data_IF_817542234552
#
_entry.id   IF_817542234552
#
_cell.length_a   1.000
_cell.length_b   1.000
_cell.length_c   1.000
_cell.angle_alpha   90.00
_cell.angle_beta   90.00
_cell.angle_gamma   90.00
#
_symmetry.space_group_name_H-M   'P 1'
#
loop_
_entity.id
_entity.type
_entity.pdbx_description
1 polymer ?
#
# COMPACT_ATOMS: atom_id res chain seq x y z
N UNK A 1 -1.17 10.37 11.16
CA UNK A 1 -1.01 10.02 9.47
C UNK A 1 -2.19 9.34 9.90
N UNK A 2 -3.77 9.88 9.50
CA UNK A 2 -4.88 8.97 9.22
C UNK A 2 -4.72 8.95 7.81
N UNK A 3 -4.17 7.38 6.91
CA UNK A 3 -4.73 7.12 5.64
C UNK A 3 -5.99 7.25 5.53
N UNK A 4 -6.52 7.81 4.89
CA UNK A 4 -8.27 7.52 4.33
C UNK A 4 -8.50 6.44 3.46
N UNK A 5 -9.20 5.03 4.12
CA UNK A 5 -9.41 4.01 3.60
C UNK A 5 -10.55 4.07 3.26
N UNK A 6 -11.49 3.32 1.94
CA UNK A 6 -12.55 3.11 1.57
C UNK A 6 -12.63 1.98 1.14
N UNK A 7 -14.18 1.80 1.93
CA UNK A 7 -14.67 0.12 1.87
C UNK A 7 -15.71 0.24 0.96
N UNK A 8 -15.98 -0.87 -0.46
CA UNK A 8 -16.78 -1.14 -1.28
C UNK A 8 -17.25 -2.87 -1.05
N UNK A 9 -18.07 -2.79 -1.40
CA UNK A 9 -18.54 -4.42 -1.28
C UNK A 9 -18.49 -4.44 -2.98
N UNK A 10 -17.64 -5.51 -3.68
CA UNK A 10 -17.98 -6.38 -5.02
C UNK A 10 -18.10 -7.55 -5.28
N UNK A 11 -19.21 -8.16 -5.87
CA UNK A 11 -19.52 -9.28 -5.95
C UNK A 11 -19.95 -9.28 -4.15
N UNK A 12 -19.14 -10.84 -4.14
CA UNK A 12 -19.27 -11.47 -2.90
C UNK A 12 -17.88 -10.61 -1.73
N UNK A 13 -17.21 -9.72 -2.04
CA UNK A 13 -15.66 -9.57 -1.38
C UNK A 13 -16.12 -8.31 -1.37
N UNK A 14 -15.17 -8.13 0.25
CA UNK A 14 -15.23 -6.54 1.01
C UNK A 14 -14.04 -6.65 0.71
N UNK A 15 -14.02 -4.98 -0.60
CA UNK A 15 -12.60 -4.32 -0.78
C UNK A 15 -12.09 -3.61 -0.16
N UNK A 16 -11.19 -3.27 0.71
CA UNK A 16 -10.72 -1.45 0.74
C UNK A 16 -9.35 -1.17 0.21
N UNK A 17 -9.69 -0.20 -0.08
CA UNK A 17 -8.75 0.83 -1.20
C UNK A 17 -8.46 2.02 -0.40
N UNK A 18 -7.22 2.72 -1.18
CA UNK A 18 -7.00 4.02 -0.37
C UNK A 18 -6.89 5.42 -1.58
N UNK A 19 -7.40 6.20 -1.91
CA UNK A 19 -6.79 7.03 -3.01
C UNK A 19 -5.40 7.80 -2.24
N UNK A 20 -5.03 7.86 -1.01
CA UNK A 20 -3.91 8.26 -0.56
C UNK A 20 -3.16 7.58 -0.32
N UNK A 21 -3.39 6.37 -0.28
CA UNK A 21 -2.15 5.35 -0.86
C UNK A 21 -2.07 4.02 -2.22
N UNK A 22 -1.90 4.86 -3.11
CA UNK A 22 -2.00 4.32 -4.65
C UNK A 22 -1.81 2.88 -4.45
N UNK A 23 -1.98 1.70 -5.23
CA UNK A 23 -1.68 0.33 -4.94
C UNK A 23 -2.15 -0.24 -3.35
N UNK A 24 -2.91 0.27 -2.39
CA UNK A 24 -4.02 -0.50 -1.45
C UNK A 24 -4.68 -1.35 -2.05
N UNK A 25 -4.76 -2.47 -1.78
CA UNK A 25 -6.03 -3.43 -2.50
C UNK A 25 -6.10 -4.75 -1.29
N UNK A 26 -7.19 -4.64 -0.25
CA UNK A 26 -7.42 -5.84 0.33
C UNK A 26 -8.87 -5.92 -0.06
N UNK A 27 -9.22 -7.16 -0.40
CA UNK A 27 -10.59 -7.84 -0.84
C UNK A 27 -10.79 -9.43 0.23
N UNK A 28 -11.16 -9.80 0.77
CA UNK A 28 -11.84 -10.88 1.62
C UNK A 28 -13.29 -10.97 1.39
N UNK A 29 -14.04 -12.42 1.35
CA UNK A 29 -15.56 -12.47 1.39
C UNK A 29 -15.91 -12.22 2.78
N UNK A 30 -14.71 -12.35 4.04
CA UNK A 30 -15.72 -11.80 5.58
C UNK A 30 -15.07 -9.89 5.68
N UNK A 31 -16.02 -9.22 5.92
CA UNK A 31 -15.08 -7.94 6.21
C UNK A 31 -14.49 -7.61 7.53
N UNK A 32 -14.22 -8.34 8.27
CA UNK A 32 -13.33 -8.53 9.76
C UNK A 32 -12.62 -9.05 9.23
N UNK A 33 -11.93 -9.96 8.73
CA UNK A 33 -11.20 -10.48 7.56
C UNK A 33 -10.37 -9.69 7.35
N UNK A 34 -10.81 -8.83 6.19
CA UNK A 34 -10.26 -7.79 5.02
C UNK A 34 -9.90 -6.86 5.82
N UNK A 35 -10.58 -6.19 6.41
CA UNK A 35 -10.09 -4.53 7.59
C UNK A 35 -9.06 -5.11 8.44
N UNK A 36 -8.95 -6.60 9.24
CA UNK A 36 -7.69 -6.84 10.08
C UNK A 36 -6.61 -6.81 9.43
N UNK A 37 -6.58 -6.90 7.75
CA UNK A 37 -4.81 -6.97 7.08
C UNK A 37 -5.11 -5.73 6.31
N UNK A 38 -6.16 -4.71 6.42
CA UNK A 38 -5.53 -3.01 6.01
C UNK A 38 -4.17 -2.56 6.59
N UNK A 39 -4.39 -3.02 8.24
CA UNK A 39 -2.54 -2.15 8.28
C UNK A 39 -1.74 -2.99 8.37
N UNK A 40 -1.53 -4.08 8.00
CA UNK A 40 -0.27 -4.99 7.50
C UNK A 40 -0.20 -4.35 5.94
N UNK A 41 -1.16 -4.23 4.85
CA UNK A 41 -1.20 -4.31 3.89
C UNK A 41 -0.32 -2.62 3.51
N UNK A 42 -0.84 -1.77 4.11
CA UNK A 42 -0.64 -0.61 4.51
C UNK A 42 0.53 -0.31 5.08
N UNK A 43 1.37 -0.96 5.47
CA UNK A 43 3.05 -0.61 6.44
C UNK A 43 3.92 -1.70 5.26
N UNK A 44 3.06 -2.68 4.33
CA UNK A 44 3.90 -3.21 3.31
C UNK A 44 4.50 -2.35 2.20
N UNK A 45 3.59 -1.63 1.68
CA UNK A 45 3.12 -0.61 0.61
C UNK A 45 4.11 0.62 1.20
N UNK A 46 4.43 1.14 2.31
CA UNK A 46 5.09 2.17 2.78
C UNK A 46 6.66 1.89 2.54
N UNK A 47 6.82 0.18 3.13
CA UNK A 47 8.18 -0.12 2.83
C UNK A 47 8.90 0.16 1.99
N UNK A 48 7.89 -0.66 0.91
CA UNK A 48 8.33 -0.71 -0.62
C UNK A 48 8.33 0.29 -1.09
N UNK A 49 7.86 1.62 -0.63
CA UNK A 49 7.73 3.36 -1.18
C UNK A 49 9.24 3.92 -0.46
N UNK A 50 9.59 3.55 0.50
CA UNK A 50 10.90 3.54 1.05
C UNK A 50 11.99 3.02 0.44
N UNK A 51 12.12 1.53 0.33
CA UNK A 51 12.86 0.98 -0.42
C UNK A 51 13.09 1.48 -1.85
N UNK A 52 11.93 2.31 -2.63
CA UNK A 52 12.10 2.61 -3.94
C UNK A 52 12.91 3.91 -4.19
N UNK A 53 12.52 4.78 -2.98
CA UNK A 53 13.47 5.92 -2.87
C UNK A 53 14.91 5.49 -2.47
N UNK A 54 15.01 5.06 -1.34
CA UNK A 54 16.53 4.66 -1.21
C UNK A 54 17.47 3.97 -2.67
N UNK A 55 16.50 3.11 -3.65
CA UNK A 55 17.27 2.87 -4.63
C UNK A 55 17.54 3.59 -5.99
N UNK A 56 16.51 4.36 -5.96
CA UNK A 56 16.80 5.74 -6.51
C UNK A 56 17.19 6.85 -6.13
N UNK A 57 17.98 6.77 -4.46
CA UNK A 57 19.04 7.82 -4.17
C UNK A 57 20.93 6.85 -4.62
N UNK A 58 20.97 6.23 -4.13
CA UNK A 58 21.90 5.02 -4.31
C UNK A 58 22.11 5.02 -6.43
N UNK A 59 21.26 4.74 -7.29
CA UNK A 59 21.37 4.94 -8.69
C UNK A 59 21.72 6.18 -9.17
N UNK A 60 21.45 7.56 -8.37
CA UNK A 60 22.05 9.01 -8.52
C UNK A 60 23.36 8.89 -8.43
N UNK A 61 23.89 8.37 -7.09
CA UNK A 61 25.03 8.91 -6.25
C UNK A 61 26.53 8.05 -7.46
N UNK A 62 25.54 6.88 -7.74
CA UNK A 62 26.41 5.39 -8.68
C UNK A 62 26.63 6.87 -10.05
N UNK A 63 25.40 7.33 -10.40
CA UNK A 63 25.62 7.81 -12.17
C UNK A 63 26.12 9.13 -12.32
N UNK A 64 26.25 9.70 -11.03
CA UNK A 64 27.16 10.96 -10.49
C UNK A 64 28.90 10.76 -10.31
N UNK A 65 29.02 9.65 -10.30
CA UNK A 65 30.60 8.72 -10.37
C UNK A 65 31.09 7.92 -11.29
N UNK A 66 29.94 8.26 -12.27
CA UNK A 66 30.63 7.64 -13.73
C UNK A 66 31.11 8.53 -14.47
#
# INVERSE_FOLDING_TARGET
MDIRVEHRIVGTQHVFTSPDLPGLYVAHADKAVAERSVPEAVAMLRAMAARRAEKRQVDKLIALRA
#
